data_IF_893725788108
#
_entry.id   IF_893725788108
#
_cell.length_a   1.000
_cell.length_b   1.000
_cell.length_c   1.000
_cell.angle_alpha   90.00
_cell.angle_beta   90.00
_cell.angle_gamma   90.00
#
_symmetry.space_group_name_H-M   'P 1'
#
loop_
_entity.id
_entity.type
_entity.pdbx_description
1 polymer ?
#
# COMPACT_ATOMS: atom_id res chain seq x y z
N UNK A 1 -56.01 35.31 27.47
CA UNK A 1 -55.82 33.95 27.63
C UNK A 1 -55.64 33.42 26.39
N UNK A 2 -53.96 32.80 25.89
CA UNK A 2 -53.95 32.37 24.85
C UNK A 2 -53.67 30.46 25.15
N UNK A 3 -54.16 29.60 24.27
CA UNK A 3 -54.32 28.27 25.01
C UNK A 3 -52.89 27.60 24.58
N UNK A 4 -52.40 26.61 25.41
CA UNK A 4 -51.07 26.25 25.23
C UNK A 4 -51.10 24.84 24.16
N UNK A 5 -50.86 25.01 22.98
CA UNK A 5 -49.94 24.28 22.19
C UNK A 5 -48.60 24.90 22.01
N UNK A 6 -47.64 23.47 22.08
CA UNK A 6 -46.89 22.43 22.09
C UNK A 6 -45.84 21.71 23.13
N UNK A 7 -46.43 20.67 23.81
CA UNK A 7 -45.12 20.07 24.27
C UNK A 7 -43.63 20.01 22.82
N UNK A 8 -42.93 19.97 23.29
CA UNK A 8 -42.02 19.73 21.91
C UNK A 8 -41.57 18.09 22.06
N UNK A 9 -42.10 16.84 21.41
CA UNK A 9 -42.08 15.89 21.28
C UNK A 9 -40.61 15.39 21.38
N UNK A 10 -39.58 14.88 22.75
CA UNK A 10 -39.38 14.87 22.94
C UNK A 10 -37.63 14.41 21.78
N UNK A 11 -36.55 15.16 22.42
CA UNK A 11 -35.44 14.99 21.71
C UNK A 11 -34.99 13.85 21.66
N UNK A 12 -34.73 12.85 20.23
CA UNK A 12 -33.94 11.80 20.59
C UNK A 12 -32.76 11.74 20.74
N UNK A 13 -32.72 11.32 22.24
CA UNK A 13 -31.86 11.05 23.36
C UNK A 13 -30.60 10.45 21.66
N UNK A 14 -29.16 10.94 21.93
CA UNK A 14 -28.20 10.54 21.39
C UNK A 14 -28.19 9.29 21.17
N UNK A 15 -28.94 8.17 20.28
CA UNK A 15 -28.67 6.83 20.25
C UNK A 15 -27.41 6.45 19.42
N UNK A 16 -27.09 5.27 20.38
CA UNK A 16 -25.88 4.41 19.72
C UNK A 16 -26.19 4.09 18.30
N UNK A 17 -24.89 4.43 17.63
CA UNK A 17 -24.70 4.37 16.04
C UNK A 17 -25.29 2.72 15.42
N UNK A 18 -26.64 3.37 14.63
CA UNK A 18 -27.14 1.84 14.12
C UNK A 18 -26.25 1.52 12.90
N UNK A 19 -26.44 -0.17 13.42
CA UNK A 19 -25.96 -0.57 12.52
C UNK A 19 -26.25 -1.72 11.41
N UNK A 20 -25.94 -2.05 10.55
CA UNK A 20 -27.05 -2.45 9.17
C UNK A 20 -27.62 -3.97 9.76
N UNK A 21 -29.01 -3.89 9.18
CA UNK A 21 -29.95 -4.71 9.66
C UNK A 21 -30.65 -4.34 11.27
N UNK A 22 -30.26 -3.35 12.09
CA UNK A 22 -31.24 -3.13 12.76
C UNK A 22 -32.27 -2.71 12.24
N UNK A 23 -33.69 -2.57 12.83
CA UNK A 23 -34.87 -2.40 12.98
C UNK A 23 -35.48 -1.45 14.19
N UNK A 24 -36.45 -0.33 13.65
CA UNK A 24 -37.00 0.29 14.38
C UNK A 24 -38.56 0.28 14.20
N UNK A 25 -39.40 -0.10 15.30
CA UNK A 25 -40.56 0.36 14.92
C UNK A 25 -40.82 1.54 15.40
N UNK A 26 -41.93 2.12 14.91
CA UNK A 26 -42.70 3.35 14.71
C UNK A 26 -44.10 2.87 14.76
N UNK A 27 -45.51 3.91 15.19
CA UNK A 27 -46.61 4.12 15.18
C UNK A 27 -47.32 3.40 14.22
N UNK A 28 -46.64 4.02 12.84
CA UNK A 28 -47.22 3.36 11.51
C UNK A 28 -46.39 2.57 10.63
N UNK A 29 -45.37 2.05 11.65
CA UNK A 29 -44.45 1.28 10.39
C UNK A 29 -43.12 0.59 11.18
N UNK A 30 -42.17 -0.05 10.58
CA UNK A 30 -40.32 0.15 11.42
C UNK A 30 -39.98 0.50 9.58
N UNK A 31 -38.37 1.49 10.23
CA UNK A 31 -37.66 1.51 9.69
C UNK A 31 -36.38 0.49 9.86
N UNK A 32 -35.89 0.22 8.60
CA UNK A 32 -35.20 -1.10 8.85
C UNK A 32 -33.99 -0.37 7.69
N UNK A 33 -32.23 -0.65 8.93
CA UNK A 33 -30.95 -0.13 7.96
C UNK A 33 -30.73 -1.11 7.16
N UNK A 34 -30.88 -0.65 5.95
CA UNK A 34 -30.17 -1.38 4.90
C UNK A 34 -28.42 -0.58 4.15
N UNK A 35 -27.74 -1.65 5.04
CA UNK A 35 -26.08 -1.12 4.15
C UNK A 35 -26.00 -2.06 3.21
N UNK A 36 -25.87 -1.64 2.16
CA UNK A 36 -25.44 -2.31 0.94
C UNK A 36 -24.24 -3.34 1.87
N UNK A 37 -24.21 -4.44 1.75
CA UNK A 37 -23.07 -5.37 1.54
C UNK A 37 -22.79 -5.31 0.29
N UNK A 38 -21.40 -5.30 -0.15
CA UNK A 38 -21.31 -5.71 -1.55
C UNK A 38 -21.88 -6.57 -2.20
N UNK A 39 -22.37 -6.82 -3.30
CA UNK A 39 -23.15 -7.76 -3.95
C UNK A 39 -22.04 -8.86 -3.76
N UNK A 40 -22.71 -10.46 -3.07
CA UNK A 40 -22.27 -11.35 -2.57
C UNK A 40 -21.57 -12.44 -3.33
N UNK A 41 -20.31 -11.85 -4.14
CA UNK A 41 -19.68 -12.29 -5.18
C UNK A 41 -18.42 -12.85 -4.21
N UNK A 42 -18.33 -13.86 -5.00
CA UNK A 42 -17.27 -15.04 -4.07
C UNK A 42 -15.90 -14.44 -4.53
N UNK A 43 -15.71 -12.82 -5.31
CA UNK A 43 -14.80 -12.38 -5.36
C UNK A 43 -13.95 -11.21 -4.54
N UNK A 44 -12.60 -11.39 -3.96
CA UNK A 44 -12.37 -10.53 -3.05
C UNK A 44 -12.53 -8.94 -3.78
N UNK A 45 -12.82 -8.02 -3.26
CA UNK A 45 -12.93 -6.72 -3.38
C UNK A 45 -11.16 -6.05 -3.56
N UNK A 46 -10.80 -5.94 -4.72
CA UNK A 46 -9.93 -5.89 -5.41
C UNK A 46 -9.36 -4.11 -6.20
N UNK A 47 -8.50 -3.38 -5.61
CA UNK A 47 -8.92 -2.06 -6.26
C UNK A 47 -6.83 -1.39 -6.47
N UNK A 48 -6.65 -0.94 -7.31
CA UNK A 48 -5.00 -0.47 -6.71
C UNK A 48 -5.31 0.80 -6.14
N UNK A 49 -6.60 1.44 -6.05
CA UNK A 49 -7.13 2.67 -5.36
C UNK A 49 -8.08 2.06 -4.04
N UNK A 50 -8.12 1.32 -3.45
CA UNK A 50 -8.59 0.30 -2.65
C UNK A 50 -8.04 0.55 -1.74
N UNK A 51 -7.84 1.06 -0.08
CA UNK A 51 -6.89 0.90 1.01
C UNK A 51 -7.39 -0.14 2.09
N UNK A 52 -8.06 0.19 3.23
CA UNK A 52 -8.46 -0.93 4.15
C UNK A 52 -10.14 -0.87 3.60
N UNK A 53 -10.31 -2.10 3.63
CA UNK A 53 -11.66 -2.33 3.69
C UNK A 53 -12.41 -3.58 4.44
N UNK A 54 -12.80 -2.90 5.31
CA UNK A 54 -14.06 -3.95 6.42
C UNK A 54 -15.45 -3.60 6.45
N UNK A 55 -16.44 -4.25 7.46
CA UNK A 55 -17.53 -4.19 7.95
C UNK A 55 -18.25 -2.74 8.06
N UNK A 56 -17.57 -1.53 8.05
CA UNK A 56 -17.88 -0.52 8.68
C UNK A 56 -18.18 0.60 7.55
N UNK A 57 -16.45 0.88 7.21
CA UNK A 57 -15.91 1.46 6.21
C UNK A 57 -14.84 1.26 4.98
N UNK A 58 -14.82 2.10 4.14
CA UNK A 58 -13.41 1.55 3.09
C UNK A 58 -13.25 3.13 2.79
N UNK A 59 -11.69 3.09 2.65
CA UNK A 59 -10.76 4.02 2.48
C UNK A 59 -10.27 3.75 1.00
N UNK A 60 -10.99 5.15 0.35
CA UNK A 60 -10.53 5.07 -1.23
C UNK A 60 -9.48 6.61 -1.49
N UNK A 61 -8.65 5.70 -2.38
CA UNK A 61 -7.41 6.95 -2.48
C UNK A 61 -6.14 6.39 -1.96
N UNK A 62 -6.01 5.83 -1.17
CA UNK A 62 -4.61 5.29 -0.22
C UNK A 62 -4.06 3.79 -0.59
N UNK A 63 -4.61 3.07 -2.39
CA UNK A 63 -3.45 1.67 -2.19
C UNK A 63 -2.76 1.32 -1.50
N UNK A 64 -2.45 -0.26 -0.89
CA UNK A 64 -1.55 -0.92 -0.24
C UNK A 64 -0.30 -0.24 -0.12
N UNK A 65 0.99 -0.18 0.39
CA UNK A 65 2.16 0.04 0.16
C UNK A 65 2.84 -1.03 -0.88
N UNK A 66 2.85 -0.99 -2.36
CA UNK A 66 3.25 -1.44 -3.06
C UNK A 66 4.76 -2.09 -2.70
N UNK A 67 4.72 -3.53 -2.37
CA UNK A 67 5.59 -4.46 -2.26
C UNK A 67 6.33 -4.59 -3.48
N UNK A 68 5.96 -4.69 -4.60
CA UNK A 68 6.79 -3.96 -5.60
C UNK A 68 8.05 -2.93 -5.47
N UNK A 69 7.68 -1.80 -4.70
CA UNK A 69 8.07 -0.96 -4.56
C UNK A 69 9.36 -1.48 -3.90
N UNK A 70 9.48 -1.98 -3.01
CA UNK A 70 10.72 -2.45 -1.97
C UNK A 70 11.61 -3.56 -2.64
N UNK A 71 10.81 -4.29 -3.24
CA UNK A 71 11.64 -5.17 -4.32
C UNK A 71 12.67 -4.45 -5.43
N UNK A 72 12.00 -3.27 -6.12
CA UNK A 72 12.74 -2.73 -7.06
C UNK A 72 13.72 -1.03 -5.85
N UNK A 73 13.58 -1.24 -4.93
CA UNK A 73 14.32 -0.30 -4.44
C UNK A 73 15.70 -1.27 -3.47
N UNK A 74 15.31 -2.50 -3.04
CA UNK A 74 16.31 -2.87 -2.13
C UNK A 74 16.73 -4.13 -2.99
N UNK A 75 15.64 -5.08 -3.71
CA UNK A 75 15.64 -6.05 -4.63
C UNK A 75 16.72 -5.70 -5.62
N UNK A 76 16.35 -4.37 -6.77
CA UNK A 76 16.89 -4.55 -7.48
C UNK A 76 18.98 -4.36 -7.49
N UNK A 77 18.99 -3.03 -6.53
CA UNK A 77 20.38 -2.78 -6.50
C UNK A 77 21.31 -4.09 -5.89
N UNK A 78 20.70 -4.77 -5.03
CA UNK A 78 21.27 -6.02 -4.39
C UNK A 78 21.22 -6.90 -5.12
N UNK A 79 20.55 -7.16 -5.93
CA UNK A 79 20.56 -8.62 -7.00
C UNK A 79 21.70 -8.18 -8.31
N UNK A 80 21.38 -6.81 -8.75
CA UNK A 80 22.64 -6.08 -9.49
C UNK A 80 23.84 -6.21 -9.04
N UNK A 81 24.12 -6.12 -8.07
CA UNK A 81 25.50 -5.65 -7.26
C UNK A 81 26.07 -7.20 -6.92
N UNK A 82 25.23 -8.27 -6.41
CA UNK A 82 25.36 -9.93 -6.20
C UNK A 82 25.63 -10.52 -7.96
N UNK A 83 24.95 -10.15 -8.57
CA UNK A 83 25.04 -10.61 -10.04
C UNK A 83 26.78 -9.95 -10.66
N UNK A 84 27.39 -9.09 -10.55
CA UNK A 84 28.41 -8.21 -10.90
C UNK A 84 29.46 -8.90 -10.34
N UNK A 85 29.42 -9.45 -9.08
CA UNK A 85 30.59 -9.75 -7.88
C UNK A 85 30.22 -11.16 -8.23
N UNK A 86 29.33 -12.47 -7.72
CA UNK A 86 29.20 -13.04 -8.02
C UNK A 86 29.12 -13.92 -9.37
N UNK A 87 28.08 -13.48 -9.89
CA UNK A 87 27.36 -14.16 -11.26
C UNK A 87 28.80 -13.89 -12.48
N UNK A 88 28.99 -12.93 -12.61
CA UNK A 88 29.94 -12.76 -13.97
C UNK A 88 31.17 -13.07 -13.82
N UNK A 89 31.79 -13.42 -12.68
CA UNK A 89 33.12 -14.23 -12.67
C UNK A 89 33.04 -15.71 -12.69
N UNK A 90 31.91 -16.10 -12.59
CA UNK A 90 31.53 -17.44 -12.34
C UNK A 90 31.16 -17.71 -14.07
N UNK A 91 30.68 -16.81 -15.11
CA UNK A 91 30.11 -16.76 -15.67
C UNK A 91 31.65 -17.17 -17.57
N UNK A 92 32.55 -15.60 -16.42
CA UNK A 92 33.55 -15.53 -17.65
C UNK A 92 34.43 -16.98 -16.99
N UNK A 93 34.72 -17.26 -16.24
CA UNK A 93 35.35 -19.12 -15.46
C UNK A 93 34.70 -20.14 -16.52
N UNK A 94 33.29 -20.18 -16.74
CA UNK A 94 32.90 -21.00 -17.47
C UNK A 94 32.72 -20.96 -18.75
N UNK A 95 33.01 -19.45 -19.51
CA UNK A 95 33.40 -19.99 -20.74
C UNK A 95 34.52 -20.01 -21.18
N UNK A 96 35.91 -19.93 -20.01
CA UNK A 96 37.06 -20.04 -19.86
C UNK A 96 37.88 -21.59 -19.91
N UNK A 97 36.30 -22.47 -19.55
CA UNK A 97 36.24 -23.84 -19.86
C UNK A 97 35.80 -24.16 -21.40
N UNK A 98 34.74 -23.61 -21.57
CA UNK A 98 34.17 -23.83 -22.95
C UNK A 98 35.07 -23.29 -24.35
N UNK A 99 35.85 -22.88 -23.98
CA UNK A 99 36.80 -22.38 -24.83
C UNK A 99 38.40 -22.85 -25.13
N UNK A 100 38.58 -23.93 -23.56
CA UNK A 100 39.44 -24.83 -23.58
C UNK A 100 40.75 -24.06 -23.12
N UNK A 101 40.77 -22.97 -22.48
CA UNK A 101 42.01 -22.16 -21.96
C UNK A 101 42.39 -22.78 -20.46
N UNK A 102 43.75 -22.36 -20.42
CA UNK A 102 44.29 -23.39 -19.63
C UNK A 102 43.75 -23.13 -17.81
N UNK A 103 44.26 -23.82 -16.90
CA UNK A 103 43.53 -23.46 -15.64
C UNK A 103 43.49 -22.25 -15.08
N UNK A 104 45.25 -21.67 -15.15
CA UNK A 104 45.44 -20.01 -14.48
C UNK A 104 44.97 -18.70 -15.52
N UNK A 105 44.41 -19.25 -17.11
CA UNK A 105 44.13 -17.83 -17.64
C UNK A 105 42.62 -18.19 -17.25
N UNK A 106 41.80 -19.41 -16.58
CA UNK A 106 40.79 -19.07 -16.44
C UNK A 106 40.64 -18.54 -15.14
N UNK A 107 41.42 -19.23 -13.89
CA UNK A 107 41.69 -18.29 -12.72
C UNK A 107 41.76 -16.79 -12.62
N UNK A 108 42.91 -16.54 -13.36
CA UNK A 108 42.44 -14.85 -13.50
C UNK A 108 41.74 -13.98 -13.92
N UNK A 109 40.87 -14.80 -15.73
CA UNK A 109 39.75 -14.16 -15.48
C UNK A 109 38.73 -14.20 -15.45
N UNK A 110 38.56 -15.03 -14.09
CA UNK A 110 38.06 -15.08 -12.80
C UNK A 110 38.05 -13.62 -12.12
N UNK A 111 39.39 -13.88 -11.43
CA UNK A 111 39.87 -12.88 -10.71
C UNK A 111 40.16 -11.38 -11.03
N UNK A 112 40.46 -11.02 -11.77
CA UNK A 112 40.01 -9.86 -12.99
C UNK A 112 38.99 -9.13 -13.05
N UNK A 113 37.66 -9.92 -13.45
CA UNK A 113 36.51 -9.70 -13.52
C UNK A 113 35.94 -9.15 -12.23
N UNK A 114 36.26 -10.00 -11.10
CA UNK A 114 35.67 -9.93 -9.44
C UNK A 114 36.35 -8.31 -8.96
N UNK A 115 37.81 -8.58 -9.21
CA UNK A 115 38.16 -7.20 -8.72
C UNK A 115 37.78 -5.53 -9.77
N UNK A 116 37.01 -5.75 -10.95
CA UNK A 116 36.78 -4.84 -11.35
C UNK A 116 35.90 -4.85 -11.39
N UNK A 117 35.05 -5.61 -11.21
CA UNK A 117 33.64 -5.41 -10.89
C UNK A 117 33.02 -4.86 -9.38
N UNK A 118 33.83 -5.27 -8.67
CA UNK A 118 33.88 -4.96 -6.48
C UNK A 118 34.36 -3.51 -6.73
N UNK A 119 35.29 -3.31 -7.55
CA UNK A 119 35.67 -1.13 -7.65
C UNK A 119 34.71 -0.52 -8.34
N UNK A 120 33.60 -0.85 -8.87
CA UNK A 120 32.66 -0.40 -9.42
C UNK A 120 31.45 -0.40 -8.33
N UNK A 121 31.07 -1.97 -7.29
CA UNK A 121 30.35 -1.96 -7.18
C UNK A 121 30.15 -1.27 -5.65
N UNK A 122 31.76 -1.08 -5.06
CA UNK A 122 31.94 -0.67 -4.14
C UNK A 122 30.93 1.24 -4.19
N UNK A 123 30.81 1.65 -5.10
CA UNK A 123 31.03 3.08 -5.09
C UNK A 123 29.12 3.52 -5.69
N UNK A 124 29.16 2.07 -6.63
CA UNK A 124 27.75 2.58 -7.76
C UNK A 124 26.42 2.07 -7.03
N UNK A 125 27.08 0.75 -6.29
CA UNK A 125 25.93 -0.62 -5.50
C UNK A 125 24.93 0.68 -4.39
N UNK A 126 25.73 1.25 -3.51
CA UNK A 126 24.87 1.93 -2.45
C UNK A 126 24.65 3.48 -3.00
N UNK A 127 25.03 4.06 -4.11
CA UNK A 127 24.83 5.05 -4.64
C UNK A 127 23.27 5.07 -5.20
N UNK A 128 22.89 3.57 -6.30
CA UNK A 128 21.70 3.87 -6.97
C UNK A 128 21.00 3.45 -5.53
N UNK A 129 21.51 2.69 -4.12
CA UNK A 129 20.55 2.10 -3.12
C UNK A 129 19.95 3.32 -2.53
N UNK A 130 20.70 4.71 -2.37
CA UNK A 130 20.13 5.47 -2.36
C UNK A 130 19.40 6.90 -2.99
N UNK A 131 19.72 6.70 -4.42
CA UNK A 131 18.64 7.23 -4.94
C UNK A 131 17.40 6.30 -4.85
N UNK A 132 17.19 5.05 -4.77
CA UNK A 132 16.21 4.57 -4.78
C UNK A 132 15.46 4.67 -3.47
N UNK A 133 15.95 5.11 -1.92
CA UNK A 133 15.25 5.21 -0.84
C UNK A 133 15.17 6.96 -0.69
N UNK A 134 15.85 7.89 -1.22
CA UNK A 134 15.04 8.71 -1.67
C UNK A 134 13.84 9.08 -1.93
N UNK A 135 13.90 8.59 -3.74
CA UNK A 135 12.48 8.31 -4.09
C UNK A 135 11.59 7.78 -3.55
N UNK A 136 11.77 6.54 -2.79
CA UNK A 136 11.00 5.49 -1.90
C UNK A 136 10.38 6.88 -1.01
N UNK A 137 10.86 7.55 0.21
CA UNK A 137 10.95 8.69 1.06
C UNK A 137 10.39 9.52 0.66
N UNK A 138 10.43 10.09 -0.64
CA UNK A 138 9.54 11.25 -1.36
C UNK A 138 8.34 10.77 -1.33
N UNK A 139 8.09 9.45 -2.25
CA UNK A 139 6.94 9.24 -2.38
C UNK A 139 5.81 8.84 -0.78
N UNK A 140 6.67 7.82 -0.26
CA UNK A 140 6.15 7.63 0.98
C UNK A 140 5.47 9.17 2.20
N UNK A 141 6.23 10.31 1.61
CA UNK A 141 5.99 11.38 2.41
C UNK A 141 4.28 12.00 1.59
N UNK A 142 4.61 12.11 0.71
CA UNK A 142 3.63 12.28 -0.30
C UNK A 142 2.02 11.49 0.05
N UNK A 143 2.28 10.29 0.17
CA UNK A 143 1.64 9.35 0.53
C UNK A 143 1.20 9.84 2.00
N UNK A 144 1.71 10.11 2.95
CA UNK A 144 1.56 10.16 4.29
C UNK A 144 0.35 11.70 4.74
N UNK A 145 1.27 12.20 3.49
CA UNK A 145 -0.02 13.51 3.44
C UNK A 145 -1.31 13.31 2.76
N UNK A 146 -1.21 11.74 1.91
CA UNK A 146 -2.85 12.24 1.48
C UNK A 146 -3.46 10.88 2.71
N UNK A 147 -4.94 11.75 2.78
CA UNK A 147 -5.85 11.67 3.67
C UNK A 147 -6.92 10.94 2.57
N UNK A 148 -7.26 9.30 3.00
CA UNK A 148 -7.97 8.71 1.70
C UNK A 148 -9.30 9.26 2.22
N UNK A 149 -10.06 9.19 1.24
CA UNK A 149 -11.80 9.67 1.25
C UNK A 149 -11.99 8.02 1.78
N UNK A 150 -12.54 8.28 2.96
CA UNK A 150 -13.62 7.45 4.31
C UNK A 150 -15.16 7.22 3.81
N UNK A 151 -15.39 5.62 3.15
CA UNK A 151 -17.15 6.03 2.69
C UNK A 151 -17.27 4.99 3.76
N UNK A 152 -18.02 5.68 4.92
CA UNK A 152 -19.13 4.80 5.41
C UNK A 152 -20.23 3.54 4.56
N UNK A 153 -19.79 2.36 5.19
CA UNK A 153 -20.98 1.27 4.15
C UNK A 153 -21.94 1.02 4.84
N UNK A 154 -22.15 1.42 5.91
CA UNK A 154 -23.21 1.27 6.77
C UNK A 154 -24.22 2.23 6.58
N UNK A 155 -23.90 3.90 6.55
CA UNK A 155 -24.78 5.27 6.11
C UNK A 155 -24.53 5.52 4.52
N UNK A 156 -23.84 4.99 3.91
CA UNK A 156 -23.45 5.74 2.50
C UNK A 156 -23.47 7.03 2.93
N UNK A 157 -22.47 7.56 3.27
CA UNK A 157 -21.96 8.62 3.61
C UNK A 157 -20.59 8.75 3.28
N UNK A 158 -19.57 10.15 2.95
CA UNK A 158 -18.88 10.62 2.80
C UNK A 158 -18.05 11.22 3.63
N UNK A 159 -17.16 11.13 4.25
CA UNK A 159 -16.50 11.77 5.31
C UNK A 159 -15.11 12.34 4.27
N UNK A 160 -15.79 13.93 4.53
CA UNK A 160 -14.74 15.23 3.28
C UNK A 160 -14.53 15.59 4.54
N UNK A 161 -13.08 15.51 4.60
CA UNK A 161 -11.78 15.95 4.88
C UNK A 161 -11.96 17.45 5.77
N UNK A 162 -12.56 18.39 6.78
CA UNK A 162 -11.73 19.57 6.46
C UNK A 162 -10.51 20.13 6.62
N UNK A 163 -9.77 21.03 5.87
CA UNK A 163 -8.43 21.63 5.66
C UNK A 163 -7.93 21.41 7.25
N UNK A 164 -6.93 20.21 7.22
CA UNK A 164 -5.86 20.61 8.46
C UNK A 164 -6.17 19.54 9.56
N UNK A 165 -7.02 18.58 9.26
CA UNK A 165 -7.52 16.82 10.32
C UNK A 165 -6.28 16.03 9.50
N UNK A 166 -5.79 14.90 10.81
CA UNK A 166 -4.85 13.97 10.28
C UNK A 166 -5.57 12.71 10.11
N UNK A 167 -6.75 12.85 10.58
CA UNK A 167 -7.31 11.27 10.85
C UNK A 167 -8.61 11.17 10.06
N UNK A 168 -9.48 10.44 9.26
CA UNK A 168 -10.46 10.68 9.40
C UNK A 168 -11.79 9.76 10.30
N UNK A 169 -12.75 11.00 10.22
CA UNK A 169 -13.60 10.94 11.64
C UNK A 169 -14.52 9.85 11.00
#
# INVERSE_FOLDING_TARGET
MANNHDKPIGAPQLQQPKKAGDIEPFPSGKITYLAPLPLPTPMPPYGPHIGELNDVYMDFGLGSPQVFMWQMTLGGPFSVSSSIIFLFPLITGLLGIIFGYEQEAIWDSMVVMFEVGYEHVILTGPFILLIGLGVWHHNHKKRSTLIPTRFNRQRREVCFMPSGATEPL
#
